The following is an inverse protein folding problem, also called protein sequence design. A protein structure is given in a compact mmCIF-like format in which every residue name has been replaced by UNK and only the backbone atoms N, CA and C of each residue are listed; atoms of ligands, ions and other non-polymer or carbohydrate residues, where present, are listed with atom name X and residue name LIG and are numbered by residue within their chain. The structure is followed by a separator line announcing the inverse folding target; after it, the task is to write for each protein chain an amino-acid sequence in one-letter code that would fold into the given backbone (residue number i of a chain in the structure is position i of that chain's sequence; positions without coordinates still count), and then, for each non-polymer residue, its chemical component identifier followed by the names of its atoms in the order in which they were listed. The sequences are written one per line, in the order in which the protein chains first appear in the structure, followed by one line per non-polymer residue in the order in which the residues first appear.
data_IF_818260058033
#
_entry.id   IF_818260058033
#
_cell.length_a   1.000
_cell.length_b   1.000
_cell.length_c   1.000
_cell.angle_alpha   90.00
_cell.angle_beta   90.00
_cell.angle_gamma   90.00
#
_symmetry.space_group_name_H-M   'P 1'
#
loop_
_entity.id
_entity.type
_entity.pdbx_description
1 polymer ?
#
# COMPACT_ATOMS: atom_id res chain seq x y z
N UNK A 1 -20.41 -3.28 8.17
CA UNK A 1 -21.64 -3.16 7.42
C UNK A 1 -22.60 -2.41 7.94
N UNK A 2 -23.85 -2.23 6.92
CA UNK A 2 -24.98 -1.19 6.93
C UNK A 2 -25.52 -1.25 8.49
N UNK A 3 -25.50 -2.18 8.86
CA UNK A 3 -25.82 -3.03 10.43
C UNK A 3 -24.84 -2.01 11.49
N UNK A 4 -24.00 -2.25 11.23
CA UNK A 4 -22.76 -1.76 12.33
C UNK A 4 -23.03 -0.02 12.29
N UNK A 5 -23.20 0.52 11.39
CA UNK A 5 -23.59 1.91 11.03
C UNK A 5 -24.91 2.45 11.96
N UNK A 6 -25.86 1.30 11.47
CA UNK A 6 -27.12 1.74 12.19
C UNK A 6 -26.88 1.74 14.13
N UNK A 7 -26.34 0.70 14.63
CA UNK A 7 -26.00 0.35 15.72
C UNK A 7 -25.38 1.66 16.68
N UNK A 8 -24.33 2.24 15.38
CA UNK A 8 -23.55 2.89 16.20
C UNK A 8 -23.87 4.66 15.93
N UNK A 9 -25.46 4.51 15.00
CA UNK A 9 -26.10 5.94 15.40
C UNK A 9 -26.87 6.11 16.52
N UNK A 10 -27.46 4.82 16.75
CA UNK A 10 -28.32 4.70 18.52
C UNK A 10 -27.51 4.41 19.38
N UNK A 11 -26.17 5.06 19.44
CA UNK A 11 -25.41 4.92 21.03
C UNK A 11 -25.52 5.80 21.47
N UNK A 12 -26.45 6.82 21.91
CA UNK A 12 -25.96 8.24 22.09
C UNK A 12 -27.40 8.94 21.68
N UNK A 13 -27.99 10.00 22.58
CA UNK A 13 -28.25 11.45 22.23
C UNK A 13 -27.84 12.24 21.46
N UNK A 14 -28.34 11.74 20.33
CA UNK A 14 -27.56 12.79 18.66
C UNK A 14 -26.57 13.23 18.67
N UNK A 15 -25.46 11.78 18.23
CA UNK A 15 -23.94 11.28 18.30
C UNK A 15 -23.37 12.36 16.83
N UNK A 16 -22.07 12.91 16.77
CA UNK A 16 -21.69 13.68 16.22
C UNK A 16 -21.23 12.52 15.23
N UNK A 17 -20.92 12.06 14.12
CA UNK A 17 -20.91 11.36 12.78
C UNK A 17 -20.27 12.15 12.19
N UNK A 18 -18.80 11.46 11.85
CA UNK A 18 -17.90 11.44 11.03
C UNK A 18 -17.36 10.04 10.09
N UNK A 19 -18.18 10.51 8.73
CA UNK A 19 -17.30 9.47 7.95
C UNK A 19 -16.61 9.63 7.20
N UNK A 20 -15.34 9.02 6.89
CA UNK A 20 -14.45 9.34 5.73
C UNK A 20 -13.94 8.29 5.04
N UNK A 21 -13.44 8.62 3.57
CA UNK A 21 -12.89 7.38 3.05
C UNK A 21 -11.90 8.11 1.92
N UNK A 22 -11.13 7.28 1.69
CA UNK A 22 -10.24 7.39 1.08
C UNK A 22 -9.86 7.65 -0.46
N UNK A 23 -11.25 6.85 -0.71
CA UNK A 23 -11.77 5.82 -2.36
C UNK A 23 -12.25 7.29 -2.82
N UNK A 24 -12.08 8.05 -3.82
CA UNK A 24 -13.09 9.18 -4.49
C UNK A 24 -14.22 8.20 -4.68
N UNK A 25 -15.70 8.84 -4.16
CA UNK A 25 -16.89 8.87 -4.49
C UNK A 25 -17.47 9.83 -5.11
N UNK A 26 -18.30 9.57 -6.22
CA UNK A 26 -18.86 10.89 -6.90
C UNK A 26 -19.74 11.49 -6.07
N UNK A 27 -20.05 12.40 -5.68
CA UNK A 27 -21.07 13.39 -5.15
C UNK A 27 -22.94 13.08 -5.17
N UNK A 28 -23.17 12.50 -6.18
CA UNK A 28 -24.34 12.28 -6.04
C UNK A 28 -24.39 10.69 -5.75
N UNK A 29 -23.43 9.67 -5.87
CA UNK A 29 -23.21 8.51 -4.52
C UNK A 29 -22.92 8.28 -3.03
N UNK A 30 -22.39 9.75 -2.67
CA UNK A 30 -22.10 10.01 -1.78
C UNK A 30 -23.48 10.55 -0.97
N UNK A 31 -24.51 11.63 -1.55
CA UNK A 31 -25.73 11.95 -1.38
C UNK A 31 -26.56 10.79 -1.07
N UNK A 32 -26.61 9.60 -2.02
CA UNK A 32 -27.58 8.47 -2.21
C UNK A 32 -27.12 7.71 -0.10
N UNK A 33 -25.92 7.77 -0.44
CA UNK A 33 -25.35 6.57 0.48
C UNK A 33 -25.49 7.04 1.88
N UNK A 34 -25.09 9.01 1.92
CA UNK A 34 -25.28 9.32 3.19
C UNK A 34 -26.37 10.24 3.44
N UNK A 35 -26.97 11.07 2.94
CA UNK A 35 -28.28 11.19 2.43
C UNK A 35 -28.26 12.78 4.05
N UNK A 36 -28.21 12.16 5.07
CA UNK A 36 -28.29 13.64 6.11
C UNK A 36 -27.05 14.39 6.30
N UNK A 37 -26.27 13.85 4.99
CA UNK A 37 -24.68 14.24 6.02
C UNK A 37 -24.24 15.21 5.32
N UNK A 38 -23.36 16.41 6.13
CA UNK A 38 -22.81 17.17 5.14
C UNK A 38 -21.32 16.79 4.40
N UNK A 39 -21.02 17.17 3.08
CA UNK A 39 -20.47 16.58 2.73
C UNK A 39 -18.69 17.66 2.37
N UNK A 40 -17.65 17.12 2.84
CA UNK A 40 -16.42 18.23 2.60
C UNK A 40 -15.15 17.03 2.19
N UNK A 41 -15.08 18.38 1.04
CA UNK A 41 -13.82 17.49 0.53
C UNK A 41 -12.53 18.17 0.50
N UNK A 42 -11.36 17.25 0.16
CA UNK A 42 -10.32 17.63 0.77
C UNK A 42 -9.39 17.47 -0.77
N UNK A 43 -9.55 18.41 -2.11
CA UNK A 43 -8.81 18.47 -2.87
C UNK A 43 -7.78 19.22 -2.95
N UNK A 44 -6.99 19.94 -1.60
CA UNK A 44 -5.50 20.13 -1.54
C UNK A 44 -4.44 19.33 -1.44
N UNK A 45 -3.33 19.41 -1.81
CA UNK A 45 -2.09 18.34 -1.31
C UNK A 45 -1.41 19.19 -0.46
N UNK A 46 -0.95 18.75 1.30
CA UNK A 46 -0.19 19.59 2.31
C UNK A 46 0.83 20.00 1.55
N UNK A 47 1.34 21.71 1.32
CA UNK A 47 2.24 21.90 0.99
C UNK A 47 3.55 21.54 1.13
N UNK A 48 4.00 21.34 1.31
CA UNK A 48 5.50 20.25 1.28
C UNK A 48 5.12 19.02 0.96
N UNK A 49 4.51 18.34 0.05
CA UNK A 49 3.90 16.88 -0.75
C UNK A 49 4.71 16.90 -2.17
N UNK A 50 5.80 16.17 -2.18
CA UNK A 50 5.95 16.25 -3.46
C UNK A 50 4.74 15.08 -4.00
N UNK A 51 4.66 15.61 -5.90
CA UNK A 51 4.02 14.87 -6.26
C UNK A 51 5.27 13.12 -6.50
N UNK A 52 4.41 11.66 -6.29
CA UNK A 52 4.81 10.90 -6.45
C UNK A 52 5.13 10.39 -8.24
N UNK A 53 6.24 10.15 -8.46
CA UNK A 53 6.61 9.14 -9.72
C UNK A 53 6.72 8.01 -9.76
N UNK A 54 5.67 8.09 -10.47
CA UNK A 54 5.01 6.50 -11.54
C UNK A 54 5.60 6.13 -12.51
N UNK A 55 5.77 4.84 -12.52
CA UNK A 55 6.06 3.83 -13.75
C UNK A 55 5.48 2.49 -13.84
N UNK A 56 5.21 2.05 -15.20
CA UNK A 56 4.71 0.77 -15.01
C UNK A 56 5.70 0.28 -16.10
N UNK A 57 6.84 -1.18 -15.65
CA UNK A 57 7.30 -1.80 -16.41
C UNK A 57 6.74 -3.52 -16.53
N UNK A 58 7.47 -4.34 -17.45
CA UNK A 58 7.62 -5.16 -16.96
C UNK A 58 8.28 -6.04 -16.46
N UNK A 59 8.51 -7.76 -16.26
CA UNK A 59 9.25 -8.26 -15.42
C UNK A 59 10.84 -8.47 -16.05
N UNK A 60 11.22 -7.92 -17.18
CA UNK A 60 12.19 -8.06 -17.47
C UNK A 60 13.21 -6.72 -16.62
N UNK A 61 12.34 -5.72 -16.03
CA UNK A 61 12.88 -4.39 -15.76
C UNK A 61 13.21 -4.75 -13.85
N UNK A 62 12.95 -6.07 -13.43
CA UNK A 62 12.91 -5.88 -12.17
C UNK A 62 14.35 -5.92 -11.64
N UNK A 63 15.44 -6.57 -12.21
CA UNK A 63 16.62 -6.43 -11.96
C UNK A 63 17.16 -4.74 -11.50
N UNK A 64 16.76 -3.65 -12.18
CA UNK A 64 16.30 -2.42 -12.13
C UNK A 64 15.90 -2.24 -11.20
N UNK A 65 14.54 -2.56 -11.01
CA UNK A 65 13.72 -2.17 -9.87
C UNK A 65 14.62 -2.65 -8.27
N UNK A 66 15.20 -3.20 -8.69
CA UNK A 66 16.11 -4.16 -7.68
C UNK A 66 17.57 -3.39 -7.15
N UNK A 67 17.91 -2.75 -8.28
CA UNK A 67 19.30 -1.77 -8.49
C UNK A 67 18.85 -0.50 -7.64
N UNK A 68 17.42 -0.27 -7.63
CA UNK A 68 17.07 1.51 -7.76
C UNK A 68 16.47 1.05 -6.39
N UNK A 69 16.12 -0.23 -5.44
CA UNK A 69 15.66 -0.18 -4.38
C UNK A 69 17.19 -0.35 -3.55
N UNK A 70 17.92 -0.43 -3.68
CA UNK A 70 19.52 -0.86 -2.95
C UNK A 70 19.81 0.37 -2.85
N UNK A 71 19.81 1.17 -4.01
CA UNK A 71 20.16 2.98 -3.81
C UNK A 71 19.50 3.66 -3.00
N UNK A 72 17.99 3.24 -2.77
CA UNK A 72 17.40 4.26 -2.02
C UNK A 72 17.54 3.49 -0.69
N UNK A 73 17.43 2.33 -0.58
CA UNK A 73 17.82 2.13 0.83
C UNK A 73 19.42 2.37 1.67
N UNK A 74 20.67 2.64 0.70
CA UNK A 74 21.87 3.10 0.70
C UNK A 74 21.77 4.51 1.27
N UNK A 75 20.85 4.93 0.66
CA UNK A 75 20.16 6.46 1.04
C UNK A 75 19.33 6.64 1.96
N UNK A 76 19.05 5.72 3.13
CA UNK A 76 18.47 5.86 4.28
C UNK A 76 17.15 5.84 4.21
N UNK A 77 16.76 5.03 2.77
CA UNK A 77 15.51 5.19 2.60
C UNK A 77 15.05 3.84 2.61
N UNK A 78 13.19 3.53 2.90
CA UNK A 78 12.73 2.33 3.23
C UNK A 78 12.06 1.88 1.93
N UNK A 79 11.48 1.10 2.03
CA UNK A 79 10.61 0.55 1.06
C UNK A 79 9.66 -0.88 1.09
N UNK A 80 8.64 -0.76 0.38
CA UNK A 80 7.48 -1.72 0.10
C UNK A 80 7.46 -2.29 -1.12
N UNK A 81 7.62 -3.74 -1.01
CA UNK A 81 7.44 -4.55 -1.81
C UNK A 81 5.91 -5.33 -1.42
N UNK A 82 4.96 -5.01 -2.59
CA UNK A 82 3.98 -5.70 -2.53
C UNK A 82 3.65 -7.00 -3.70
N UNK A 83 3.46 -8.00 -3.16
CA UNK A 83 2.98 -9.22 -4.01
C UNK A 83 1.65 -9.25 -4.03
N UNK A 84 0.82 -9.82 -4.65
CA UNK A 84 -0.48 -10.09 -5.39
C UNK A 84 -1.00 -11.07 -4.46
N UNK A 85 -2.17 -10.74 -3.62
CA UNK A 85 -3.34 -12.21 -3.18
C UNK A 85 -3.55 -13.05 -4.29
N UNK A 86 -3.35 -14.60 -4.08
CA UNK A 86 -3.58 -15.80 -4.70
C UNK A 86 -4.96 -16.13 -4.40
N UNK A 87 -5.91 -16.49 -5.80
CA UNK A 87 -7.13 -16.46 -4.96
C UNK A 87 -7.38 -17.96 -4.40
N UNK A 88 -6.34 -18.62 -4.69
CA UNK A 88 -6.80 -20.09 -4.64
C UNK A 88 -6.59 -20.51 -2.72
N UNK A 89 -6.17 -20.20 -1.97
CA UNK A 89 -6.08 -19.94 -0.97
C UNK A 89 -5.27 -18.90 0.05
N UNK A 90 -5.33 -18.43 1.42
CA UNK A 90 -4.28 -17.86 1.96
C UNK A 90 -3.18 -18.26 2.71
N UNK A 91 -3.21 -20.11 2.44
CA UNK A 91 -1.91 -20.60 2.64
C UNK A 91 -0.84 -20.58 1.63
N UNK A 92 -1.56 -20.37 0.16
CA UNK A 92 -0.76 -20.35 -1.18
C UNK A 92 0.04 -18.93 -1.22
N UNK A 93 -0.93 -17.74 -1.12
CA UNK A 93 -0.51 -16.28 -0.09
C UNK A 93 0.68 -16.52 0.77
N UNK A 94 0.84 -16.82 1.52
CA UNK A 94 1.62 -16.69 2.91
C UNK A 94 3.14 -17.82 2.38
N UNK A 95 3.15 -18.42 1.42
CA UNK A 95 3.95 -19.20 0.65
C UNK A 95 4.82 -18.28 -0.26
N UNK A 96 3.96 -17.53 -1.06
CA UNK A 96 4.35 -16.79 -2.38
C UNK A 96 4.80 -15.70 -1.60
N UNK A 97 4.74 -14.97 -0.26
CA UNK A 97 5.59 -14.09 0.30
C UNK A 97 6.83 -14.32 0.92
N UNK A 98 6.85 -15.62 1.63
CA UNK A 98 8.07 -15.72 2.03
C UNK A 98 8.96 -16.46 0.89
N UNK A 99 8.55 -16.76 0.14
CA UNK A 99 9.31 -17.63 -1.88
C UNK A 99 9.94 -16.29 -2.13
N UNK A 100 9.14 -15.14 -2.40
CA UNK A 100 9.50 -14.24 -3.02
C UNK A 100 10.23 -13.48 -2.08
N UNK A 101 10.56 -13.18 -0.99
CA UNK A 101 11.25 -12.60 0.32
C UNK A 101 12.59 -13.00 0.13
N UNK A 102 12.64 -14.50 0.01
CA UNK A 102 13.78 -15.58 0.47
C UNK A 102 14.51 -15.20 -1.33
N UNK A 103 13.88 -15.11 -2.27
CA UNK A 103 14.67 -14.72 -3.63
C UNK A 103 15.48 -13.43 -3.17
N UNK A 104 14.36 -11.96 -2.82
CA UNK A 104 14.85 -10.75 -2.50
C UNK A 104 15.96 -10.93 -1.83
N UNK A 105 16.26 -11.49 -0.71
CA UNK A 105 17.24 -11.69 0.24
C UNK A 105 18.69 -12.34 -0.56
N UNK A 106 18.60 -12.70 -1.67
CA UNK A 106 19.62 -13.25 -2.43
C UNK A 106 19.86 -12.55 -3.36
N UNK A 107 19.21 -11.87 -4.03
CA UNK A 107 19.19 -10.83 -4.70
C UNK A 107 20.12 -9.33 -3.85
N UNK A 108 19.30 -9.06 -3.12
CA UNK A 108 19.95 -8.12 -1.81
C UNK A 108 20.71 -8.05 -0.61
N UNK A 109 21.59 -9.17 -0.61
CA UNK A 109 21.76 -9.57 0.64
C UNK A 109 22.38 -8.94 2.17
N UNK A 110 22.57 -7.30 1.30
CA UNK A 110 22.97 -6.30 2.45
C UNK A 110 22.06 -5.22 2.86
N UNK A 111 20.52 -6.30 2.47
CA UNK A 111 19.50 -5.35 3.00
C UNK A 111 18.49 -5.98 4.37
N UNK A 112 17.98 -5.34 5.10
CA UNK A 112 16.94 -6.09 5.90
C UNK A 112 15.89 -6.25 5.05
N UNK A 113 15.09 -7.08 5.32
CA UNK A 113 14.36 -7.72 4.01
C UNK A 113 13.40 -7.99 5.25
N UNK A 114 12.09 -7.90 5.61
CA UNK A 114 11.23 -8.62 6.51
C UNK A 114 9.92 -9.04 5.40
N UNK A 115 8.88 -9.44 5.96
CA UNK A 115 7.83 -9.93 5.40
C UNK A 115 6.62 -9.81 6.47
N UNK A 116 5.68 -9.45 5.52
CA UNK A 116 4.08 -9.54 6.09
C UNK A 116 3.26 -9.98 5.26
N UNK A 117 2.19 -10.79 6.24
CA UNK A 117 1.20 -11.37 5.21
C UNK A 117 -0.15 -11.99 6.10
N UNK A 118 -1.54 -11.98 5.36
CA UNK A 118 -2.50 -12.19 6.36
C UNK A 118 -2.60 -13.41 7.51
N UNK A 119 -2.47 -14.38 7.00
CA UNK A 119 -1.97 -15.81 8.28
C UNK A 119 -0.94 -15.24 9.46
N UNK A 120 -0.07 -14.25 9.74
CA UNK A 120 0.21 -14.25 10.88
C UNK A 120 -0.52 -13.93 11.63
N UNK A 121 -0.01 -14.09 13.28
CA UNK A 121 -0.51 -13.68 14.39
C UNK A 121 -0.51 -12.03 14.50
N UNK A 122 -1.94 -11.47 14.71
CA UNK A 122 -1.76 -9.87 15.13
C UNK A 122 -0.75 -9.26 15.67
N UNK A 123 -0.42 -9.75 17.36
CA UNK A 123 1.04 -9.49 17.63
C UNK A 123 2.34 -9.52 17.05
N UNK A 124 2.68 -10.58 16.20
CA UNK A 124 3.81 -10.64 14.89
C UNK A 124 3.84 -9.99 14.12
N UNK A 125 2.63 -8.98 13.20
CA UNK A 125 2.45 -8.06 12.42
C UNK A 125 2.74 -6.97 13.00
N UNK A 126 2.03 -6.64 14.36
CA UNK A 126 2.54 -5.44 15.09
C UNK A 126 4.13 -5.33 15.17
N UNK A 127 4.74 -6.13 15.59
CA UNK A 127 6.16 -6.63 16.04
C UNK A 127 6.83 -5.98 14.72
N UNK A 128 6.43 -6.47 13.37
CA UNK A 128 7.02 -6.59 11.87
C UNK A 128 7.13 -5.16 11.57
N UNK A 129 5.61 -4.57 11.91
CA UNK A 129 5.69 -3.09 11.64
C UNK A 129 6.08 -2.05 12.67
N UNK A 130 6.24 -2.39 13.58
CA UNK A 130 6.81 -1.90 14.91
C UNK A 130 8.75 -1.59 14.43
N UNK A 131 9.04 -2.49 14.02
CA UNK A 131 10.87 -2.74 13.09
C UNK A 131 10.59 -2.19 12.33
N UNK A 132 9.86 -2.05 11.11
CA UNK A 132 10.17 -1.12 10.43
C UNK A 132 9.46 0.05 10.63
N UNK A 133 9.15 0.74 11.56
CA UNK A 133 8.36 1.76 11.78
C UNK A 133 9.98 2.45 12.68
N UNK A 134 10.63 1.70 13.09
CA UNK A 134 12.09 2.10 13.85
C UNK A 134 13.01 1.87 13.05
N UNK A 135 12.98 1.53 11.53
CA UNK A 135 13.61 1.76 10.72
C UNK A 135 14.85 0.29 11.35
N UNK A 136 14.19 -0.81 11.08
CA UNK A 136 15.37 -1.78 11.99
C UNK A 136 15.55 -2.78 10.79
N UNK A 137 13.93 -2.43 10.03
CA UNK A 137 13.63 -3.12 8.23
C UNK A 137 14.06 -2.62 7.76
N UNK A 138 14.64 -2.29 6.50
CA UNK A 138 14.89 -1.36 5.44
C UNK A 138 13.72 -1.77 3.72
N UNK A 139 13.05 -3.49 3.90
CA UNK A 139 12.17 -3.35 2.91
C UNK A 139 11.14 -4.68 3.72
N UNK A 140 10.03 -4.11 3.07
CA UNK A 140 9.16 -4.80 3.78
C UNK A 140 8.68 -5.34 2.56
N UNK A 141 8.08 -7.20 2.64
CA UNK A 141 7.58 -7.47 1.77
C UNK A 141 6.20 -8.02 1.72
N UNK A 142 5.21 -7.98 1.40
CA UNK A 142 3.67 -8.21 1.88
C UNK A 142 2.91 -8.38 0.72
N UNK A 143 1.62 -8.82 1.45
CA UNK A 143 0.52 -9.08 0.52
C UNK A 143 -0.13 -7.40 0.48
N UNK A 144 -1.72 -7.47 0.24
CA UNK A 144 -2.25 -6.34 0.05
C UNK A 144 -2.92 -5.79 1.24
N UNK A 145 -2.15 -6.50 2.33
CA UNK A 145 -2.84 -5.97 3.64
C UNK A 145 -1.92 -5.75 4.22
N UNK A 146 -1.51 -4.36 4.11
CA UNK A 146 -0.62 -3.62 4.63
C UNK A 146 -2.15 -2.49 5.36
N UNK A 147 -3.30 -2.64 6.23
CA UNK A 147 -3.90 -2.22 6.36
C UNK A 147 -4.07 -1.54 8.07
N UNK A 148 -2.30 -2.25 8.64
CA UNK A 148 -2.16 -1.86 9.66
C UNK A 148 -1.60 0.02 9.41
N UNK A 149 -2.53 0.79 10.16
CA UNK A 149 -2.10 2.39 10.13
C UNK A 149 -1.24 2.93 10.65
N UNK A 150 0.07 2.07 10.39
CA UNK A 150 1.37 2.93 11.03
C UNK A 150 1.60 4.02 9.83
N UNK A 151 1.93 4.63 9.86
CA UNK A 151 2.95 6.23 9.17
C UNK A 151 4.35 5.46 8.76
N UNK A 152 4.77 5.57 7.79
CA UNK A 152 6.33 5.48 7.59
C UNK A 152 6.63 6.58 6.72
N UNK A 153 6.99 7.83 7.34
CA UNK A 153 7.16 9.22 6.23
C UNK A 153 8.30 8.51 5.29
N UNK A 154 9.59 7.99 6.55
CA UNK A 154 10.69 7.49 5.48
C UNK A 154 10.54 6.53 4.49
N UNK A 155 9.47 5.68 3.94
CA UNK A 155 8.82 4.87 3.08
C UNK A 155 8.80 5.63 1.71
N UNK A 156 10.01 5.42 0.62
CA UNK A 156 9.84 6.24 -0.66
C UNK A 156 9.48 5.17 -1.84
N UNK A 157 9.72 3.82 -1.80
CA UNK A 157 9.73 3.58 -2.74
C UNK A 157 8.65 2.16 -2.47
N UNK A 158 7.44 2.03 -3.48
CA UNK A 158 6.44 1.26 -3.26
C UNK A 158 6.94 0.56 -4.53
N UNK A 159 6.97 -0.48 -4.67
CA UNK A 159 6.90 -1.81 -6.00
C UNK A 159 5.73 -2.61 -5.55
N UNK A 160 5.34 -2.72 -6.74
CA UNK A 160 4.05 -4.05 -7.22
C UNK A 160 4.36 -5.05 -8.23
N UNK A 161 4.19 -5.73 -7.37
CA UNK A 161 4.02 -7.33 -8.54
C UNK A 161 2.56 -7.76 -8.89
N UNK A 162 2.98 -8.05 -10.55
CA UNK A 162 1.54 -8.49 -11.39
C UNK A 162 0.83 -7.70 -11.08
N UNK A 163 1.17 -5.92 -10.87
CA UNK A 163 0.17 -5.00 -11.25
C UNK A 163 -1.09 -5.13 -11.38
N UNK A 164 -1.40 -5.90 -12.46
CA UNK A 164 -2.51 -5.84 -13.41
C UNK A 164 -3.67 -7.03 -12.14
N UNK A 165 -3.41 -7.53 -11.61
CA UNK A 165 -4.26 -8.27 -10.75
C UNK A 165 -4.98 -7.79 -9.72
N UNK A 166 -4.42 -5.75 -9.10
CA UNK A 166 -4.95 -5.52 -8.44
C UNK A 166 -6.32 -4.80 -8.91
N UNK A 167 -6.93 -4.34 -8.65
CA UNK A 167 -7.75 -3.18 -9.16
C UNK A 167 -7.56 -1.72 -8.93
N UNK A 168 -7.74 -0.80 -9.73
CA UNK A 168 -7.50 0.34 -9.46
C UNK A 168 -7.15 1.46 -7.77
N UNK A 169 -8.26 1.40 -7.67
CA UNK A 169 -8.84 1.76 -6.16
C UNK A 169 -7.21 1.26 -5.11
N UNK A 170 -7.34 -0.53 -5.26
CA UNK A 170 -6.16 -0.71 -4.31
C UNK A 170 -4.93 -0.11 -4.61
N UNK A 171 -4.67 0.24 -6.25
CA UNK A 171 -3.32 0.48 -6.31
C UNK A 171 -3.41 1.89 -6.07
N UNK A 172 -4.13 2.74 -6.07
CA UNK A 172 -4.50 4.25 -5.66
C UNK A 172 -3.90 3.91 -3.62
N UNK A 173 -4.55 3.27 -3.22
CA UNK A 173 -4.25 3.04 -1.41
C UNK A 173 -2.75 2.92 -1.30
N UNK A 174 -2.57 1.78 -2.18
CA UNK A 174 -1.25 1.36 -2.42
C UNK A 174 -0.06 2.24 -2.67
N UNK A 175 -0.48 3.38 -3.59
CA UNK A 175 0.88 4.84 -3.75
C UNK A 175 0.54 5.13 -2.47
N UNK A 176 -0.99 5.73 -1.74
CA UNK A 176 -0.74 6.44 -0.81
C UNK A 176 -0.16 5.89 0.16
N UNK A 177 0.21 4.66 0.45
CA UNK A 177 1.45 4.39 2.26
C UNK A 177 2.82 5.22 1.45
N UNK A 178 3.24 5.48 0.40
CA UNK A 178 4.15 6.22 -0.13
C UNK A 178 4.13 7.61 -0.09
N UNK A 179 5.21 8.83 -0.41
CA UNK A 179 4.86 10.12 -0.32
C UNK A 179 4.71 10.53 0.78
N UNK A 180 4.82 10.38 2.04
CA UNK A 180 4.18 10.78 3.22
C UNK A 180 4.84 12.05 3.82
N UNK A 181 6.47 11.33 3.39
CA UNK A 181 7.53 12.44 4.23
C UNK A 181 8.17 13.69 3.11
N UNK A 182 9.49 14.08 3.23
CA UNK A 182 9.65 15.22 2.72
C UNK A 182 10.51 14.74 1.43
N UNK A 183 10.43 13.52 1.17
CA UNK A 183 11.60 13.20 0.19
C UNK A 183 10.50 12.48 -1.27
N UNK A 184 11.39 12.40 -2.39
CA UNK A 184 10.80 12.34 -3.53
C UNK A 184 10.60 10.48 -3.35
N UNK A 185 9.57 10.12 -3.78
CA UNK A 185 8.95 9.08 -3.24
C UNK A 185 8.30 8.56 -4.75
N UNK A 186 8.70 7.11 -4.75
CA UNK A 186 8.36 6.18 -5.96
C UNK A 186 7.55 5.13 -6.49
N UNK A 187 6.64 4.89 -6.90
CA UNK A 187 5.71 3.99 -7.00
C UNK A 187 6.00 2.83 -8.76
N UNK A 188 6.54 2.05 -8.33
CA UNK A 188 6.91 1.03 -9.31
C UNK A 188 5.66 -0.24 -9.98
N UNK A 189 4.81 0.00 -10.76
CA UNK A 189 4.00 -1.50 -11.36
C UNK A 189 4.85 -2.23 -12.07
N UNK A 190 4.90 -3.80 -11.69
CA UNK A 190 4.98 -4.42 -12.69
C UNK A 190 4.36 -5.36 -13.16
N UNK A 191 3.91 -5.66 -14.27
CA UNK A 191 3.30 -6.43 -15.08
C UNK A 191 3.54 -7.37 -15.87
N UNK A 192 2.86 -8.92 -15.71
CA UNK A 192 3.19 -9.81 -16.45
C UNK A 192 2.47 -10.28 -17.61
N UNK A 193 2.30 -9.31 -18.08
CA UNK A 193 1.70 -9.25 -19.70
C UNK A 193 1.60 -7.96 -20.35
N UNK A 194 2.26 -7.75 -21.23
CA UNK A 194 2.81 -6.44 -22.11
C UNK A 194 0.89 -6.08 -22.26
N UNK A 195 -0.06 -6.04 -21.87
CA UNK A 195 -1.20 -5.69 -21.71
C UNK A 195 -0.73 -3.94 -21.41
N UNK A 196 -1.61 -3.25 -22.36
CA UNK A 196 -2.36 -1.68 -22.78
C UNK A 196 -2.01 -0.95 -21.12
N UNK A 197 -0.73 0.09 -21.65
CA UNK A 197 -0.66 0.73 -20.38
C UNK A 197 -1.53 1.98 -20.16
N UNK A 198 -2.89 2.26 -20.76
CA UNK A 198 -3.80 3.11 -20.51
C UNK A 198 -4.62 3.11 -19.24
N UNK A 199 -4.71 1.90 -19.04
CA UNK A 199 -5.52 2.04 -17.75
C UNK A 199 -4.66 2.21 -15.85
N UNK A 200 -3.02 2.80 -16.29
CA UNK A 200 -2.69 3.37 -15.36
C UNK A 200 -1.81 4.12 -15.21
N UNK A 201 -2.10 5.06 -16.18
CA UNK A 201 -1.43 6.58 -16.38
C UNK A 201 -2.58 7.89 -15.99
N UNK A 202 -3.46 7.30 -15.21
CA UNK A 202 -4.37 8.06 -14.41
C UNK A 202 -4.18 8.21 -13.12
#
# INVERSE_FOLDING_TARGET
GVNQRRDFSQKGKSPHILVMSATPIPRTLAIILYGDLDISIIDEMPANRLPIKNCVVDESYRPKAYAFIHKQVASGRQCYVICPMVEDSEAVEAENVVDYTAMLKKELPDIRIEYLHGKMRPSLKNEVMERFAAHETDVLVSTTVIEVGVNVPNSTVMMVENSERFGLAQLHQLRGRVGRGEYQSYCIFVTGNTVSYTHLRA
#
